data_IF_418505404262
#
_entry.id   IF_418505404262
#
_cell.length_a   1.000
_cell.length_b   1.000
_cell.length_c   1.000
_cell.angle_alpha   90.00
_cell.angle_beta   90.00
_cell.angle_gamma   90.00
#
_symmetry.space_group_name_H-M   'P 1'
#
loop_
_entity.id
_entity.type
_entity.pdbx_description
1 polymer ?
#
# COMPACT_ATOMS: atom_id res chain seq x y z
N UNK A 1 -16.50 8.30 -4.45
CA UNK A 1 -15.42 8.38 -3.84
C UNK A 1 -14.29 7.27 -4.46
N UNK A 2 -13.62 8.24 -4.16
CA UNK A 2 -12.03 7.79 -5.04
C UNK A 2 -11.52 6.66 -3.95
N UNK A 3 -11.36 5.79 -4.73
CA UNK A 3 -10.97 4.24 -3.76
C UNK A 3 -9.31 5.29 -3.39
N UNK A 4 -9.28 4.90 -1.97
CA UNK A 4 -8.31 4.77 -1.47
C UNK A 4 -7.20 3.81 -2.05
N UNK A 5 -6.47 3.98 -2.39
CA UNK A 5 -5.50 2.78 -2.68
C UNK A 5 -4.93 2.76 -1.13
N UNK A 6 -4.58 1.32 -0.86
CA UNK A 6 -3.63 1.15 0.15
C UNK A 6 -2.09 1.35 0.18
N UNK A 7 -1.69 2.20 1.10
CA UNK A 7 -0.12 2.82 1.13
C UNK A 7 0.79 1.28 -0.08
N UNK A 8 1.38 1.92 -0.32
CA UNK A 8 1.52 1.18 -1.43
C UNK A 8 3.10 0.43 -0.18
N UNK A 9 3.31 -0.81 -0.97
CA UNK A 9 4.40 -1.58 0.51
C UNK A 9 6.01 -0.41 -0.20
N UNK A 10 6.07 -0.57 -1.48
CA UNK A 10 7.06 0.71 -1.39
C UNK A 10 7.07 1.74 -0.46
N UNK A 11 5.84 2.30 -0.61
CA UNK A 11 6.57 3.81 0.17
C UNK A 11 6.69 3.58 1.61
N UNK A 12 6.13 2.29 1.96
CA UNK A 12 6.67 1.62 3.38
C UNK A 12 8.17 1.17 3.85
N UNK A 13 8.35 0.87 2.47
CA UNK A 13 9.95 0.11 2.71
C UNK A 13 10.62 1.09 2.09
N UNK A 14 10.53 2.36 1.67
CA UNK A 14 11.09 3.65 2.09
C UNK A 14 11.19 4.27 3.01
N UNK A 15 10.68 4.00 3.88
CA UNK A 15 9.85 4.71 5.58
C UNK A 15 11.20 4.13 6.31
N UNK A 16 11.05 2.79 6.05
CA UNK A 16 12.64 1.47 6.75
C UNK A 16 13.60 2.21 6.51
N UNK A 17 13.59 1.89 5.22
CA UNK A 17 15.07 1.79 4.01
C UNK A 17 15.83 3.69 5.21
N UNK A 18 15.15 4.43 5.19
CA UNK A 18 14.86 5.75 5.88
C UNK A 18 15.63 6.02 7.30
N UNK A 19 14.62 5.40 8.02
CA UNK A 19 15.03 4.86 9.44
C UNK A 19 16.52 3.93 9.58
N UNK A 20 16.80 3.14 8.58
CA UNK A 20 18.38 1.95 8.98
C UNK A 20 19.19 2.99 8.50
N UNK A 21 19.03 3.43 7.46
CA UNK A 21 19.94 4.19 6.99
C UNK A 21 20.61 5.69 8.17
N UNK A 22 19.38 6.10 8.61
CA UNK A 22 19.48 7.31 9.85
C UNK A 22 20.33 6.49 11.06
N UNK A 23 19.93 4.87 10.98
CA UNK A 23 20.63 4.50 12.08
C UNK A 23 22.32 4.15 12.15
N UNK A 24 22.99 4.31 10.92
CA UNK A 24 24.34 4.01 11.11
C UNK A 24 24.39 2.66 9.99
N UNK A 25 23.35 2.18 10.04
CA UNK A 25 23.00 0.89 9.29
C UNK A 25 23.40 0.92 7.41
N UNK A 26 23.66 0.32 6.57
CA UNK A 26 23.76 0.51 5.16
C UNK A 26 22.88 -0.44 4.70
N UNK A 27 22.43 0.66 3.48
CA UNK A 27 21.20 -0.23 2.49
C UNK A 27 21.46 -0.10 1.24
N UNK A 28 20.97 -0.45 0.52
CA UNK A 28 21.30 -0.43 -1.07
C UNK A 28 20.89 0.98 -1.79
N UNK A 29 22.01 1.01 -3.01
CA UNK A 29 21.93 2.29 -3.71
C UNK A 29 20.27 2.25 -4.68
N UNK A 30 19.37 1.58 -4.81
CA UNK A 30 18.40 1.37 -5.47
C UNK A 30 17.19 1.83 -4.45
N UNK A 31 17.70 1.37 -3.04
CA UNK A 31 16.49 1.63 -2.11
C UNK A 31 16.98 3.62 -1.53
N UNK A 32 17.77 3.67 -1.57
CA UNK A 32 18.25 5.35 -1.70
C UNK A 32 17.45 6.38 -2.80
N UNK A 33 17.84 5.73 -3.85
CA UNK A 33 17.64 6.29 -4.81
C UNK A 33 15.47 6.39 -4.77
N UNK A 34 14.57 5.49 -4.10
CA UNK A 34 13.56 4.99 -3.76
C UNK A 34 13.11 6.18 -2.88
N UNK A 35 13.79 6.52 -2.07
CA UNK A 35 13.94 7.38 -0.75
C UNK A 35 13.68 9.15 -1.34
N UNK A 36 14.59 9.32 -1.93
CA UNK A 36 15.25 10.43 -2.57
C UNK A 36 13.74 10.81 -3.26
N UNK A 37 13.06 10.04 -4.30
CA UNK A 37 11.72 10.29 -5.06
C UNK A 37 10.18 10.84 -4.05
N UNK A 38 10.52 10.34 -2.81
CA UNK A 38 9.69 10.91 -1.71
C UNK A 38 9.67 12.19 -1.37
N UNK A 39 11.45 12.52 -0.98
CA UNK A 39 11.71 13.63 -0.53
C UNK A 39 11.61 14.84 -1.68
N UNK A 40 11.09 14.08 -2.42
CA UNK A 40 10.85 15.43 -4.23
C UNK A 40 12.35 15.68 -4.54
N UNK A 41 13.43 15.08 -3.87
CA UNK A 41 15.12 15.12 -4.58
C UNK A 41 15.31 14.86 -5.94
N UNK A 42 16.15 15.70 -6.75
CA UNK A 42 17.18 15.03 -7.85
C UNK A 42 17.75 13.96 -7.85
N UNK A 43 18.06 12.70 -8.07
CA UNK A 43 19.07 12.01 -7.92
C UNK A 43 20.40 12.53 -8.82
N UNK A 44 21.35 12.89 -8.28
CA UNK A 44 22.69 13.54 -8.27
C UNK A 44 22.97 11.78 -9.60
N UNK A 45 24.04 12.60 -10.99
CA UNK A 45 24.64 11.78 -11.36
C UNK A 45 25.40 11.07 -10.89
N UNK A 46 26.49 11.22 -9.78
CA UNK A 46 27.27 10.51 -9.10
C UNK A 46 26.40 9.43 -8.72
N UNK A 47 25.74 9.73 -7.80
CA UNK A 47 24.74 8.38 -7.12
C UNK A 47 24.27 7.45 -8.95
N UNK A 48 23.33 7.76 -9.45
CA UNK A 48 23.90 7.30 -11.16
C UNK A 48 24.35 6.43 -11.79
N UNK A 49 26.05 6.46 -11.02
CA UNK A 49 26.87 5.94 -11.82
C UNK A 49 27.07 4.42 -10.80
N UNK A 50 26.80 4.81 -9.54
CA UNK A 50 27.11 3.70 -8.69
C UNK A 50 25.89 2.47 -9.67
N UNK A 51 26.91 1.08 -8.46
CA UNK A 51 26.19 0.38 -8.74
C UNK A 51 25.04 -0.11 -7.87
N UNK A 52 23.75 -0.11 -8.97
CA UNK A 52 22.53 -0.27 -7.91
C UNK A 52 22.07 -1.18 -6.92
N UNK A 53 22.98 -2.61 -6.89
CA UNK A 53 23.21 -3.36 -5.59
C UNK A 53 23.89 -3.28 -4.52
N UNK A 54 24.57 -2.08 -4.61
CA UNK A 54 25.96 -2.15 -3.36
C UNK A 54 25.39 -1.15 -2.82
N UNK A 55 25.69 -1.71 -1.42
CA UNK A 55 25.46 -0.73 0.13
C UNK A 55 25.92 0.33 -0.20
N UNK A 56 24.88 1.57 0.68
CA UNK A 56 25.29 2.51 0.64
C UNK A 56 24.86 3.29 2.46
N UNK A 57 26.40 3.81 2.90
CA UNK A 57 25.73 4.32 4.40
C UNK A 57 25.04 6.35 4.41
N UNK A 58 24.99 6.32 5.21
CA UNK A 58 24.77 8.27 5.42
C UNK A 58 25.35 8.83 4.81
N UNK A 59 26.36 8.31 6.06
CA UNK A 59 27.77 9.59 5.33
C UNK A 59 28.20 9.31 3.75
N UNK A 60 28.38 8.42 3.43
CA UNK A 60 28.64 7.89 1.93
C UNK A 60 27.42 8.89 0.93
N UNK A 61 26.26 8.31 1.56
CA UNK A 61 24.71 9.08 0.78
C UNK A 61 25.57 10.72 0.76
N UNK A 62 25.53 11.66 1.68
CA UNK A 62 25.56 12.64 1.88
C UNK A 62 27.04 13.35 1.25
N UNK A 63 28.10 12.60 0.82
CA UNK A 63 28.95 12.87 -0.24
C UNK A 63 28.38 12.94 -1.28
N UNK A 64 27.93 12.47 -2.14
CA UNK A 64 26.91 12.89 -3.53
C UNK A 64 25.62 13.42 -3.52
N UNK A 65 24.63 13.98 -1.88
CA UNK A 65 24.18 14.63 -1.75
C UNK A 65 24.42 15.76 -0.82
N UNK A 66 24.79 16.38 -1.25
CA UNK A 66 25.29 17.50 0.21
C UNK A 66 24.43 18.13 1.25
N UNK A 67 23.26 18.24 0.48
CA UNK A 67 21.68 18.69 0.93
C UNK A 67 21.09 17.61 1.65
N UNK A 68 21.67 16.70 1.98
CA UNK A 68 21.23 15.51 2.48
C UNK A 68 20.78 15.64 4.16
N UNK A 69 19.60 15.64 4.77
CA UNK A 69 19.62 16.21 5.97
C UNK A 69 19.34 14.94 6.94
N UNK A 70 19.54 14.73 8.23
CA UNK A 70 19.72 13.59 9.25
C UNK A 70 17.80 13.99 10.00
N UNK A 71 17.06 14.43 9.20
CA UNK A 71 15.83 14.95 9.76
C UNK A 71 14.62 13.15 10.11
N UNK A 72 13.49 13.76 10.70
CA UNK A 72 12.91 12.33 10.79
C UNK A 72 11.81 12.06 9.19
N UNK A 73 11.64 11.44 8.97
CA UNK A 73 11.16 10.97 7.61
C UNK A 73 9.44 11.54 7.48
N UNK A 74 8.83 12.06 8.72
CA UNK A 74 7.68 12.54 8.48
C UNK A 74 7.72 13.69 7.96
N UNK A 75 8.76 14.43 8.33
CA UNK A 75 9.13 15.86 7.86
C UNK A 75 9.47 15.98 6.56
N UNK A 76 10.33 14.84 5.70
CA UNK A 76 10.72 15.37 4.70
C UNK A 76 10.36 14.32 3.51
N UNK A 77 9.71 13.70 3.89
CA UNK A 77 8.64 12.41 2.61
C UNK A 77 7.78 13.54 2.12
N UNK A 78 7.71 14.86 1.27
CA UNK A 78 6.85 15.55 0.55
C UNK A 78 6.42 15.15 -0.28
N UNK A 79 6.67 13.78 -1.04
CA UNK A 79 6.01 12.99 -2.03
C UNK A 79 4.80 11.93 -1.82
N UNK A 80 4.57 12.02 -0.07
CA UNK A 80 3.28 11.55 0.57
C UNK A 80 2.83 12.43 0.73
N UNK A 81 1.45 12.18 0.86
CA UNK A 81 0.27 12.64 1.57
C UNK A 81 0.46 13.10 2.81
N UNK A 82 0.05 13.81 3.73
CA UNK A 82 0.19 14.08 4.78
C UNK A 82 -0.47 13.08 5.54
N UNK A 83 -2.02 12.43 4.82
CA UNK A 83 -2.70 11.18 5.27
C UNK A 83 -2.31 10.02 5.34
N UNK A 84 -1.24 9.91 4.34
CA UNK A 84 -0.67 8.40 3.97
C UNK A 84 0.79 8.70 5.31
N UNK A 85 1.57 9.62 5.86
CA UNK A 85 2.61 9.97 6.85
C UNK A 85 2.01 9.51 7.80
N UNK A 86 0.47 10.06 8.21
CA UNK A 86 0.13 10.13 9.25
C UNK A 86 -0.44 8.81 9.83
N UNK A 87 -0.71 7.96 8.67
CA UNK A 87 -1.44 6.95 9.05
C UNK A 87 -0.04 5.43 8.67
N UNK A 88 1.10 5.81 8.21
CA UNK A 88 2.57 5.18 8.70
C UNK A 88 2.80 5.52 10.16
N UNK A 89 2.79 6.79 10.25
CA UNK A 89 3.34 6.88 11.75
C UNK A 89 2.48 6.55 12.80
N UNK A 90 0.78 6.01 12.60
CA UNK A 90 -0.30 5.84 13.82
C UNK A 90 0.06 4.20 13.85
N UNK A 91 0.42 3.80 13.15
CA UNK A 91 1.02 1.98 12.58
C UNK A 91 2.24 2.09 14.03
N UNK A 92 3.59 2.70 13.17
CA UNK A 92 4.36 2.08 13.88
C UNK A 92 4.53 2.45 15.51
N UNK A 93 3.50 3.61 15.80
CA UNK A 93 3.28 3.83 17.18
C UNK A 93 2.60 3.02 18.00
N UNK A 94 1.63 2.02 17.41
CA UNK A 94 1.22 0.80 17.55
C UNK A 94 1.92 -0.70 17.81
N UNK A 95 2.98 -0.64 17.50
CA UNK A 95 4.27 -1.52 17.41
C UNK A 95 3.41 -2.77 16.29
N UNK A 96 3.10 -2.02 15.08
CA UNK A 96 2.44 -2.59 13.84
C UNK A 96 4.06 -2.86 13.52
N UNK A 97 4.22 -4.37 12.88
CA UNK A 97 5.43 -4.44 12.02
C UNK A 97 4.57 -4.22 10.83
N UNK A 98 4.84 -3.68 9.85
CA UNK A 98 4.92 -3.41 8.27
C UNK A 98 5.25 -3.91 7.33
N UNK A 99 6.36 -5.21 7.74
CA UNK A 99 6.51 -6.38 7.14
C UNK A 99 5.83 -7.87 7.38
N UNK A 100 4.48 -7.80 8.31
CA UNK A 100 3.76 -8.25 8.54
C UNK A 100 2.41 -8.19 7.70
N UNK A 101 2.50 -9.93 7.18
CA UNK A 101 1.10 -9.89 6.36
C UNK A 101 -0.15 -9.45 6.72
N UNK A 102 -0.83 -8.21 6.21
CA UNK A 102 -2.17 -7.55 7.18
C UNK A 102 -3.04 -9.18 7.57
N UNK A 103 -3.11 -8.79 8.96
CA UNK A 103 -4.55 -9.79 9.28
C UNK A 103 -5.77 -9.23 9.01
N UNK A 104 -6.34 -8.30 8.07
CA UNK A 104 -6.79 -7.88 7.33
C UNK A 104 -6.66 -7.28 5.94
N UNK A 105 -6.98 -8.16 5.12
CA UNK A 105 -6.73 -7.29 3.17
C UNK A 105 -8.13 -7.27 3.21
N UNK A 106 -8.33 -5.92 2.49
CA UNK A 106 -9.52 -5.02 1.72
C UNK A 106 -8.89 -5.21 0.40
N UNK A 107 -10.23 -5.84 -0.33
CA UNK A 107 -10.28 -6.29 -1.62
C UNK A 107 -11.26 -5.53 -2.47
N UNK A 108 -11.40 -5.27 -3.57
CA UNK A 108 -12.38 -5.93 -4.31
C UNK A 108 -12.43 -7.22 -4.85
N UNK A 109 -13.65 -7.57 -5.22
CA UNK A 109 -14.06 -9.12 -5.28
C UNK A 109 -12.64 -9.54 -7.10
N UNK A 110 -12.71 -8.71 -8.09
CA UNK A 110 -12.37 -8.60 -9.05
C UNK A 110 -10.44 -8.76 -8.63
N UNK A 111 -10.06 -7.94 -7.51
CA UNK A 111 -8.55 -7.97 -7.26
C UNK A 111 -8.30 -9.31 -6.32
N UNK A 112 -9.41 -10.06 -5.97
CA UNK A 112 -9.41 -10.72 -5.15
C UNK A 112 -9.20 -12.73 -6.07
N UNK A 113 -9.95 -12.58 -6.99
CA UNK A 113 -9.10 -13.62 -7.89
C UNK A 113 -8.06 -14.17 -8.31
N UNK A 114 -8.50 -15.47 -7.78
CA UNK A 114 -6.89 -16.56 -7.41
C UNK A 114 -6.65 -16.37 -6.14
N UNK A 115 -6.79 -15.03 -5.38
CA UNK A 115 -6.64 -15.62 -3.56
C UNK A 115 -7.96 -16.17 -3.24
N UNK A 116 -7.32 -17.47 -1.80
CA UNK A 116 -8.42 -17.21 -0.58
C UNK A 116 -7.89 -17.18 0.75
N UNK A 117 -8.52 -17.01 1.50
CA UNK A 117 -8.50 -16.41 2.77
C UNK A 117 -9.93 -17.52 3.41
N UNK A 118 -8.75 -17.25 5.02
CA UNK A 118 -9.87 -18.45 6.02
C UNK A 118 -11.01 -17.91 6.16
N UNK A 119 -11.05 -16.68 6.48
CA UNK A 119 -12.20 -15.58 6.49
C UNK A 119 -12.54 -14.66 6.05
N UNK A 120 -13.74 -14.80 5.15
CA UNK A 120 -14.28 -13.42 3.71
C UNK A 120 -15.51 -13.04 4.57
N UNK A 121 -15.18 -11.60 4.14
CA UNK A 121 -16.12 -10.63 4.73
C UNK A 121 -17.05 -10.00 3.30
N UNK A 122 -17.91 -10.29 2.82
CA UNK A 122 -18.49 -10.31 1.54
C UNK A 122 -19.41 -8.95 1.87
N UNK A 123 -19.20 -7.57 1.37
CA UNK A 123 -20.31 -6.81 1.40
C UNK A 123 -21.20 -6.92 0.19
N UNK A 124 -22.61 -6.47 0.36
CA UNK A 124 -24.05 -7.03 -0.64
C UNK A 124 -24.47 -5.58 -1.49
N UNK A 125 -23.58 -4.39 -1.09
CA UNK A 125 -23.84 -3.05 -1.80
C UNK A 125 -23.21 -2.69 -2.66
N UNK A 126 -23.92 -2.44 -3.65
CA UNK A 126 -23.17 -2.23 -5.03
C UNK A 126 -23.60 -0.41 -5.52
N UNK A 127 -22.32 -0.28 -5.78
CA UNK A 127 -22.01 0.95 -6.02
C UNK A 127 -23.51 1.66 -7.57
N UNK A 128 -23.72 2.85 -7.52
CA UNK A 128 -24.64 3.18 -8.12
C UNK A 128 -24.67 2.80 -9.73
N UNK A 129 -23.44 2.77 -10.44
CA UNK A 129 -22.77 2.70 -11.61
C UNK A 129 -22.59 0.60 -12.00
N UNK A 130 -22.96 0.14 -10.96
CA UNK A 130 -22.70 -1.39 -10.71
C UNK A 130 -24.33 -2.11 -10.84
N UNK A 131 -24.85 -1.26 -9.56
CA UNK A 131 -26.52 -1.61 -9.76
C UNK A 131 -26.81 -1.21 -11.56
N UNK A 132 -26.96 -0.08 -11.80
CA UNK A 132 -27.54 0.19 -13.26
C UNK A 132 -27.01 -1.42 -14.35
N UNK A 133 -25.84 -1.42 -14.36
CA UNK A 133 -25.16 -2.71 -14.98
C UNK A 133 -25.68 -3.81 -14.51
N UNK A 134 -26.24 -4.12 -13.47
CA UNK A 134 -26.58 -5.44 -12.78
C UNK A 134 -28.38 -5.33 -13.46
N UNK A 135 -29.13 -4.21 -13.19
CA UNK A 135 -30.12 -4.02 -13.59
C UNK A 135 -30.43 -4.54 -15.28
N UNK A 136 -29.42 -4.55 -16.05
CA UNK A 136 -29.03 -4.75 -17.31
C UNK A 136 -29.15 -6.02 -17.69
N UNK A 137 -28.45 -6.52 -16.82
CA UNK A 137 -27.13 -8.02 -17.41
C UNK A 137 -27.02 -8.47 -15.86
N UNK A 138 -27.92 -9.04 -15.47
CA UNK A 138 -27.80 -9.73 -13.93
C UNK A 138 -26.48 -10.54 -13.97
N UNK A 139 -26.41 -11.66 -14.74
CA UNK A 139 -25.54 -12.45 -14.94
C UNK A 139 -24.41 -12.30 -14.63
N UNK A 140 -23.30 -11.14 -15.19
CA UNK A 140 -22.00 -10.93 -15.05
C UNK A 140 -22.00 -10.35 -13.78
N UNK A 141 -22.90 -9.85 -12.86
CA UNK A 141 -22.38 -9.42 -11.62
C UNK A 141 -22.68 -10.78 -10.26
N UNK A 142 -23.59 -11.88 -11.17
CA UNK A 142 -24.09 -13.25 -10.68
C UNK A 142 -22.44 -14.00 -10.37
N UNK A 143 -21.95 -13.76 -11.40
CA UNK A 143 -20.09 -14.74 -11.66
C UNK A 143 -19.26 -14.11 -10.74
N UNK A 144 -19.42 -12.37 -10.72
CA UNK A 144 -18.38 -11.71 -9.81
C UNK A 144 -18.52 -11.89 -8.13
N UNK A 145 -20.46 -12.30 -8.06
CA UNK A 145 -20.49 -12.37 -5.99
C UNK A 145 -20.13 -14.20 -6.38
N UNK A 146 -20.29 -14.69 -7.39
CA UNK A 146 -20.12 -16.21 -7.40
C UNK A 146 -18.59 -16.73 -6.85
N UNK A 147 -17.71 -15.76 -7.57
CA UNK A 147 -16.54 -15.24 -7.38
C UNK A 147 -15.61 -14.82 -5.37
N UNK A 148 -16.52 -14.09 -5.37
CA UNK A 148 -16.43 -13.37 -4.08
C UNK A 148 -16.31 -14.37 -3.05
N UNK A 149 -17.82 -15.28 -3.22
CA UNK A 149 -18.22 -16.09 -2.34
C UNK A 149 -17.17 -17.48 -2.49
N UNK A 150 -16.68 -18.20 -3.01
CA UNK A 150 -16.08 -19.18 -2.69
C UNK A 150 -14.42 -19.02 -2.89
N UNK A 151 -14.08 -17.34 -2.43
CA UNK A 151 -12.55 -17.13 -1.76
C UNK A 151 -12.43 -17.45 -0.46
N UNK A 152 -13.97 -17.74 0.19
CA UNK A 152 -13.49 -18.22 1.72
C UNK A 152 -13.32 -19.68 1.98
N UNK A 153 -12.15 -19.91 2.79
CA UNK A 153 -11.99 -21.36 3.18
C UNK A 153 -12.01 -22.07 4.60
N UNK A 154 -13.00 -21.16 5.16
CA UNK A 154 -13.45 -21.75 6.40
C UNK A 154 -14.86 -20.98 6.59
N UNK A 155 -14.83 -19.92 6.67
CA UNK A 155 -15.95 -18.59 7.30
C UNK A 155 -16.22 -17.89 5.82
N UNK A 156 -17.14 -17.46 5.69
CA UNK A 156 -18.50 -16.58 4.76
C UNK A 156 -19.02 -15.65 5.65
N UNK A 157 -19.03 -14.65 5.55
CA UNK A 157 -20.10 -13.66 6.17
C UNK A 157 -20.29 -12.55 5.15
N UNK A 158 -21.97 -12.78 5.21
CA UNK A 158 -22.62 -11.79 4.57
C UNK A 158 -23.02 -10.82 4.88
N UNK A 159 -22.09 -9.99 4.73
CA UNK A 159 -23.32 -8.69 5.16
C UNK A 159 -23.97 -7.64 4.87
N UNK A 160 -25.52 -7.85 5.23
CA UNK A 160 -26.83 -6.86 5.22
C UNK A 160 -26.24 -5.77 4.49
N UNK A 161 -27.47 -5.13 2.84
CA UNK A 161 -26.63 -4.11 2.59
C UNK A 161 -27.59 -2.96 3.49
N UNK A 162 -26.59 -1.77 3.53
CA UNK A 162 -27.59 -0.65 4.16
C UNK A 162 -27.94 0.17 2.82
N UNK A 163 -27.72 0.41 1.32
CA UNK A 163 -28.04 1.14 0.49
C UNK A 163 -29.68 -0.12 -0.05
N UNK A 164 -30.56 0.69 -0.93
CA UNK A 164 -31.70 -0.40 -1.52
C UNK A 164 -30.97 -0.55 -2.87
N UNK A 165 -29.33 -0.36 -3.15
CA UNK A 165 -28.45 -0.81 -4.05
C UNK A 165 -28.01 -2.25 -3.85
N UNK A 166 -28.19 -3.10 -4.04
CA UNK A 166 -27.14 -4.26 -3.53
C UNK A 166 -27.38 -5.62 -4.71
N UNK A 167 -26.48 -5.98 -3.91
CA UNK A 167 -27.10 -7.75 -4.82
C UNK A 167 -28.00 -8.55 -3.67
N UNK A 168 -28.99 -9.31 -4.50
CA UNK A 168 -29.42 -10.31 -3.83
C UNK A 168 -29.08 -11.65 -3.76
N UNK A 169 -28.94 -11.93 -2.36
CA UNK A 169 -27.86 -13.51 -1.94
C UNK A 169 -28.99 -14.51 -1.45
#
# INVERSE_FOLDING_TARGET
>A
TKNRASISEKKVKSVKDWETIRAGRPILVTELINILSYMKMRVPKSLSTLDFDSFITFETAKVHIPSLKNEYWYDIFDGMSVSERSYIRAMLRRGEKITKEPRIRLSTIHAAKGGEATNVILMTDLSSRVYNSYQKNPDDESRVFYVGLTRAKQNLYLIEPRSQKYFPI
#
